data_IF_599269797483
#
_entry.id   IF_599269797483
#
_cell.length_a   1.000
_cell.length_b   1.000
_cell.length_c   1.000
_cell.angle_alpha   90.00
_cell.angle_beta   90.00
_cell.angle_gamma   90.00
#
_symmetry.space_group_name_H-M   'P 1'
#
loop_
_entity.id
_entity.type
_entity.pdbx_description
1 polymer ?
#
# COMPACT_ATOMS: atom_id res chain seq x y z
N UNK A 1 9.18 -21.53 0.37
CA UNK A 1 8.23 -21.53 -0.99
C UNK A 1 7.48 -20.60 0.03
N UNK A 2 7.02 -19.27 0.30
CA UNK A 2 5.81 -18.52 -0.04
C UNK A 2 4.42 -18.83 -0.33
N UNK A 3 3.56 -19.56 0.45
CA UNK A 3 2.81 -20.01 0.09
C UNK A 3 1.79 -19.48 -1.12
N UNK A 4 1.53 -19.26 -1.90
CA UNK A 4 0.90 -18.76 -2.94
C UNK A 4 -0.75 -19.11 -2.63
N UNK A 5 -1.45 -19.39 -2.12
CA UNK A 5 -2.67 -19.97 -1.33
C UNK A 5 -3.25 -18.94 -0.37
N UNK A 6 -2.04 -18.99 0.56
CA UNK A 6 -2.73 -18.13 1.65
C UNK A 6 -2.73 -16.36 1.31
N UNK A 7 -1.87 -16.04 0.45
CA UNK A 7 -2.20 -14.48 -0.24
C UNK A 7 -3.33 -14.41 -1.04
N UNK A 8 -3.56 -15.91 -1.87
CA UNK A 8 -4.77 -15.50 -2.63
C UNK A 8 -6.27 -15.26 -1.76
N UNK A 9 -6.32 -16.06 -0.74
CA UNK A 9 -7.11 -16.19 0.33
C UNK A 9 -7.47 -14.80 1.23
N UNK A 10 -6.55 -14.29 1.40
CA UNK A 10 -6.03 -12.84 2.15
C UNK A 10 -6.83 -11.52 1.40
N UNK A 11 -6.28 -12.14 -0.02
CA UNK A 11 -6.90 -10.65 -1.27
C UNK A 11 -8.61 -11.00 -1.13
N UNK A 12 -9.00 -12.21 -1.40
CA UNK A 12 -10.19 -12.30 -1.64
C UNK A 12 -11.38 -12.07 -0.32
N UNK A 13 -10.87 -12.05 0.87
CA UNK A 13 -11.46 -12.00 1.85
C UNK A 13 -11.55 -10.37 2.22
N UNK A 14 -10.05 -9.88 1.77
CA UNK A 14 -10.55 -7.98 1.84
C UNK A 14 -11.69 -7.43 0.54
N UNK A 15 -11.34 -8.02 -0.38
CA UNK A 15 -12.02 -8.33 -1.71
C UNK A 15 -13.75 -8.14 -1.38
N UNK A 16 -13.96 -9.01 -0.76
CA UNK A 16 -15.57 -9.55 -0.37
C UNK A 16 -16.05 -8.70 0.52
N UNK A 17 -15.20 -8.25 1.42
CA UNK A 17 -15.52 -6.75 2.69
C UNK A 17 -15.88 -5.33 1.53
N UNK A 18 -15.47 -5.75 0.33
CA UNK A 18 -15.74 -4.14 -0.60
C UNK A 18 -17.19 -4.39 -1.46
N UNK A 19 -17.81 -2.95 -1.08
CA UNK A 19 -19.36 -2.46 -1.81
C UNK A 19 -19.16 -2.98 -3.44
N UNK A 20 -18.08 -2.89 -3.98
CA UNK A 20 -17.44 -2.96 -5.47
C UNK A 20 -17.67 -3.95 -6.10
N UNK A 21 -18.67 -4.26 -7.25
CA UNK A 21 -18.62 -5.80 -7.86
C UNK A 21 -17.03 -5.90 -8.73
N UNK A 22 -17.26 -4.33 -9.12
CA UNK A 22 -15.92 -4.31 -10.21
C UNK A 22 -14.95 -3.67 -9.27
N UNK A 23 -13.43 -4.18 -9.62
CA UNK A 23 -12.23 -2.91 -8.85
C UNK A 23 -11.38 -3.34 -9.93
N UNK A 24 -10.92 -2.37 -9.90
CA UNK A 24 -9.45 -1.92 -10.99
C UNK A 24 -8.33 -3.02 -11.34
N UNK A 25 -7.79 -3.43 -12.00
CA UNK A 25 -6.59 -4.12 -12.22
C UNK A 25 -5.64 -3.67 -11.46
N UNK A 26 -5.76 -2.22 -11.52
CA UNK A 26 -4.20 -1.88 -10.78
C UNK A 26 -4.31 -1.50 -9.02
N UNK A 27 -5.77 -1.39 -8.51
CA UNK A 27 -5.97 -1.62 -7.32
C UNK A 27 -6.14 -2.98 -6.49
N UNK A 28 -6.17 -3.86 -7.28
CA UNK A 28 -5.92 -5.40 -6.90
C UNK A 28 -4.53 -5.86 -7.20
N UNK A 29 -3.30 -5.19 -7.72
CA UNK A 29 -2.40 -5.23 -7.86
C UNK A 29 -1.64 -4.88 -6.38
N UNK A 30 -2.14 -3.61 -6.37
CA UNK A 30 -1.01 -2.63 -5.02
C UNK A 30 -2.28 -3.69 -4.04
N UNK A 31 -3.11 -4.70 -4.14
CA UNK A 31 -4.00 -5.03 -2.80
C UNK A 31 -2.98 -6.32 -2.33
N UNK A 32 -2.20 -6.79 -3.83
CA UNK A 32 -1.93 -8.07 -3.42
C UNK A 32 -0.46 -7.58 -2.87
N UNK A 33 0.60 -6.57 -3.67
CA UNK A 33 1.24 -5.99 -2.94
C UNK A 33 1.09 -5.33 -1.05
N UNK A 34 -0.08 -5.17 -0.68
CA UNK A 34 -0.09 -4.95 1.01
C UNK A 34 -0.24 -6.31 1.26
N UNK A 35 -0.86 -7.17 0.51
CA UNK A 35 -1.05 -8.52 1.56
C UNK A 35 0.42 -9.22 2.04
N UNK A 36 1.16 -9.08 0.64
CA UNK A 36 2.70 -9.60 0.65
C UNK A 36 3.73 -8.79 1.57
N UNK A 37 3.23 -7.30 1.70
CA UNK A 37 4.00 -6.57 2.33
C UNK A 37 3.81 -7.30 3.99
N UNK A 38 2.68 -7.14 4.18
CA UNK A 38 2.59 -7.71 5.80
C UNK A 38 2.69 -9.03 6.54
N UNK A 39 2.95 -10.27 5.19
CA UNK A 39 3.42 -11.47 5.25
C UNK A 39 4.75 -11.62 5.37
N UNK A 40 4.78 -10.24 4.73
CA UNK A 40 6.94 -10.71 4.89
C UNK A 40 7.34 -9.32 5.86
N UNK A 41 6.07 -8.84 6.69
CA UNK A 41 6.93 -8.40 7.73
C UNK A 41 6.80 -8.63 9.06
N UNK A 42 6.56 -9.83 9.69
CA UNK A 42 6.48 -10.54 10.90
C UNK A 42 7.17 -11.67 10.52
N UNK A 43 8.09 -12.28 11.76
CA UNK A 43 8.73 -13.53 11.87
C UNK A 43 7.85 -15.11 11.55
N UNK A 44 8.21 -15.61 10.16
CA UNK A 44 7.05 -17.12 10.31
C UNK A 44 7.75 -18.16 11.80
N UNK A 45 6.53 -18.94 12.60
CA UNK A 45 7.05 -19.43 13.44
C UNK A 45 8.01 -20.73 12.93
N UNK A 46 8.29 -20.88 11.72
CA UNK A 46 8.60 -22.32 11.62
C UNK A 46 9.89 -21.43 10.34
N UNK A 47 10.26 -19.87 10.21
CA UNK A 47 10.79 -19.35 9.29
C UNK A 47 12.27 -19.21 9.92
N UNK A 48 13.17 -18.83 9.23
CA UNK A 48 14.71 -19.37 9.48
C UNK A 48 15.46 -17.92 10.52
N UNK A 49 14.89 -17.12 11.00
CA UNK A 49 14.95 -16.32 12.31
C UNK A 49 13.45 -16.53 13.08
N UNK A 50 13.66 -16.32 14.27
CA UNK A 50 12.32 -16.25 15.41
C UNK A 50 12.68 -14.86 15.77
N UNK A 51 13.66 -14.12 14.94
CA UNK A 51 13.46 -12.22 15.89
C UNK A 51 13.52 -11.68 14.80
N UNK A 52 13.72 -11.88 13.40
CA UNK A 52 14.01 -10.86 12.40
C UNK A 52 12.64 -11.40 11.73
N UNK A 53 11.86 -10.28 10.48
CA UNK A 53 11.30 -10.56 9.88
C UNK A 53 12.12 -11.18 8.65
N UNK A 54 11.32 -11.80 7.74
CA UNK A 54 11.91 -12.37 6.16
C UNK A 54 12.01 -10.99 4.96
N UNK A 55 11.69 -10.14 5.38
CA UNK A 55 12.06 -8.53 4.79
C UNK A 55 13.03 -7.86 5.08
N UNK A 56 13.43 -7.73 6.79
CA UNK A 56 14.13 -7.48 7.55
C UNK A 56 16.01 -8.23 7.36
N UNK A 57 15.30 -9.73 6.93
CA UNK A 57 16.49 -10.38 6.98
C UNK A 57 17.32 -9.96 5.11
N UNK A 58 16.43 -9.59 4.56
CA UNK A 58 17.09 -10.34 2.80
C UNK A 58 17.35 -8.59 2.57
N UNK A 59 16.38 -7.37 2.77
CA UNK A 59 16.20 -5.94 2.67
C UNK A 59 16.53 -4.99 3.63
N UNK A 60 17.25 -5.70 5.11
CA UNK A 60 17.33 -4.05 5.93
C UNK A 60 16.16 -3.77 6.55
N UNK A 61 15.41 -3.73 6.36
CA UNK A 61 14.23 -3.14 6.69
C UNK A 61 13.14 -3.22 7.68
N UNK A 62 13.23 -2.22 8.29
CA UNK A 62 12.37 -2.43 9.70
C UNK A 62 11.31 -1.75 9.54
N UNK A 63 10.29 -2.57 10.30
CA UNK A 63 8.55 -1.88 10.18
C UNK A 63 8.70 -1.06 11.59
N UNK A 64 8.35 -0.17 11.16
CA UNK A 64 8.33 1.45 11.81
C UNK A 64 6.73 1.50 11.58
N UNK A 65 6.12 1.58 12.89
CA UNK A 65 4.93 1.33 13.25
C UNK A 65 4.88 3.11 12.77
N UNK A 66 5.38 4.07 13.29
CA UNK A 66 4.84 5.63 13.00
C UNK A 66 5.26 6.02 11.29
N UNK A 67 5.78 5.25 11.09
CA UNK A 67 6.53 5.60 9.19
C UNK A 67 5.02 4.99 8.52
N UNK A 68 5.23 3.43 8.47
CA UNK A 68 4.39 2.42 7.96
C UNK A 68 2.83 2.30 8.23
N UNK A 69 2.37 2.88 9.04
CA UNK A 69 1.02 2.65 9.53
C UNK A 69 0.06 3.91 9.84
N UNK A 70 0.80 5.21 9.31
CA UNK A 70 -0.50 6.38 8.80
C UNK A 70 -1.89 6.04 9.16
N UNK A 71 -1.49 5.41 7.97
CA UNK A 71 -2.97 5.77 6.88
C UNK A 71 -3.11 4.43 6.63
N UNK A 72 -4.80 3.71 6.75
CA UNK A 72 -5.24 2.91 6.60
C UNK A 72 -5.12 2.35 4.85
N UNK A 73 -5.35 1.15 4.62
CA UNK A 73 -5.90 0.49 3.32
C UNK A 73 -6.78 0.87 2.40
N UNK A 74 -7.63 1.89 1.58
CA UNK A 74 -8.73 2.11 1.67
C UNK A 74 -8.89 3.62 1.64
N UNK A 75 -8.28 4.34 3.20
CA UNK A 75 -9.19 5.65 3.55
C UNK A 75 -8.72 6.79 2.38
N UNK A 76 -9.54 7.70 2.84
CA UNK A 76 -9.59 8.57 1.49
C UNK A 76 -8.67 9.55 2.18
N UNK A 77 -7.56 9.81 1.27
CA UNK A 77 -6.47 11.01 1.59
C UNK A 77 -6.45 12.06 0.43
N UNK A 78 -6.28 12.92 1.21
CA UNK A 78 -6.09 14.58 0.85
C UNK A 78 -4.66 14.88 -0.09
N UNK A 79 -4.25 14.18 -0.92
CA UNK A 79 -2.42 14.38 -1.50
C UNK A 79 -2.47 15.83 -2.30
N UNK A 80 -1.24 16.33 -1.66
CA UNK A 80 -1.28 17.29 -2.60
C UNK A 80 -0.01 17.19 -3.56
N UNK A 81 -0.34 17.83 -5.05
CA UNK A 81 0.65 17.62 -5.62
C UNK A 81 1.44 19.12 -5.80
N UNK A 82 2.79 18.85 -6.11
CA UNK A 82 3.39 19.86 -6.62
C UNK A 82 3.53 20.48 -7.99
N UNK A 83 3.27 21.82 -7.89
CA UNK A 83 2.85 22.62 -9.18
C UNK A 83 3.76 23.15 -9.88
N UNK A 84 4.10 23.09 -10.67
CA UNK A 84 5.54 23.80 -11.37
C UNK A 84 5.12 25.61 -11.29
N UNK A 85 3.82 25.56 -11.83
CA UNK A 85 3.38 27.11 -12.39
C UNK A 85 2.45 27.24 -11.20
N UNK A 86 2.97 28.72 -10.78
CA UNK A 86 2.84 29.21 -9.47
C UNK A 86 1.47 29.97 -9.13
N UNK A 87 0.36 30.35 -10.30
CA UNK A 87 -0.76 31.24 -10.02
C UNK A 87 -2.08 30.61 -11.21
N UNK A 88 -2.46 29.49 -11.37
CA UNK A 88 -3.54 29.02 -12.28
C UNK A 88 -4.63 28.82 -11.33
N UNK A 89 -5.64 29.85 -11.45
CA UNK A 89 -7.06 29.20 -10.42
C UNK A 89 -7.77 27.81 -11.22
N UNK A 90 -7.20 27.37 -12.35
CA UNK A 90 -7.86 26.52 -13.06
C UNK A 90 -7.89 24.88 -12.90
N UNK A 91 -6.47 24.32 -11.89
CA UNK A 91 -6.36 23.40 -11.25
C UNK A 91 -6.27 23.02 -9.95
N UNK A 92 -6.71 22.24 -9.58
CA UNK A 92 -7.02 21.10 -8.19
C UNK A 92 -5.42 21.13 -7.74
N UNK A 93 -5.42 21.96 -6.48
CA UNK A 93 -4.03 21.73 -5.52
C UNK A 93 -3.91 20.22 -5.07
N UNK A 94 -5.13 19.32 -4.73
CA UNK A 94 -5.48 18.85 -4.13
C UNK A 94 -6.09 17.49 -4.70
N UNK A 95 -5.51 16.27 -5.15
CA UNK A 95 -6.40 15.09 -5.32
C UNK A 95 -6.83 14.32 -4.55
N UNK A 96 -7.92 13.84 -4.61
CA UNK A 96 -8.98 13.00 -3.75
C UNK A 96 -7.95 11.72 -4.11
N UNK A 97 -8.01 11.35 -3.04
CA UNK A 97 -7.02 9.71 -3.47
C UNK A 97 -7.51 8.19 -2.65
N UNK A 98 -7.41 7.27 -2.69
CA UNK A 98 -7.68 6.23 -1.94
C UNK A 98 -5.98 5.53 -1.17
N UNK A 99 -5.33 6.28 -0.26
CA UNK A 99 -4.54 4.98 0.48
C UNK A 99 -4.37 3.69 -0.02
N UNK A 100 -3.26 2.78 -0.39
CA UNK A 100 -2.68 1.97 -1.14
C UNK A 100 -1.94 0.91 -0.02
N UNK A 101 -0.76 1.04 -0.20
CA UNK A 101 0.00 0.32 0.14
C UNK A 101 1.21 1.14 0.63
N UNK A 102 2.01 1.29 1.84
CA UNK A 102 3.07 1.63 2.42
C UNK A 102 4.62 1.46 0.85
N UNK A 103 5.28 1.99 0.06
CA UNK A 103 5.89 1.64 -0.54
C UNK A 103 7.35 0.99 -0.04
N UNK A 104 7.35 0.30 1.71
CA UNK A 104 8.10 0.03 2.02
C UNK A 104 9.83 0.34 1.84
N UNK A 105 9.91 1.74 2.14
CA UNK A 105 11.33 2.45 2.25
C UNK A 105 11.47 3.00 3.78
N UNK A 106 12.60 3.24 3.76
CA UNK A 106 12.85 4.08 4.92
C UNK A 106 12.65 5.52 5.17
N UNK A 107 12.12 5.66 4.01
CA UNK A 107 10.66 7.14 4.64
C UNK A 107 9.83 7.36 4.84
N UNK A 108 8.72 5.90 4.63
CA UNK A 108 7.51 5.91 5.09
C UNK A 108 6.69 5.95 3.64
N UNK A 109 7.16 6.09 2.67
CA UNK A 109 6.20 6.82 1.66
C UNK A 109 4.55 5.93 0.68
N UNK A 110 3.68 6.93 0.71
CA UNK A 110 3.07 5.85 0.69
C UNK A 110 2.17 5.87 -0.81
N UNK A 111 2.32 5.04 -1.55
CA UNK A 111 1.29 4.84 -3.02
C UNK A 111 -0.08 5.03 -2.38
N UNK A 112 -0.88 5.92 -3.18
CA UNK A 112 -2.26 6.74 -3.34
C UNK A 112 -2.47 6.68 -4.49
N UNK A 113 -4.28 5.94 -5.02
CA UNK A 113 -4.97 5.89 -5.64
C UNK A 113 -5.71 7.15 -6.36
N UNK A 114 -5.33 7.95 -7.91
CA UNK A 114 -6.19 9.27 -7.66
C UNK A 114 -7.46 8.63 -8.18
N UNK A 115 -8.70 8.89 -7.59
CA UNK A 115 -10.14 8.48 -8.49
C UNK A 115 -10.40 9.06 -9.57
N UNK A 116 -10.21 10.39 -9.98
CA UNK A 116 -10.18 11.62 -10.62
C UNK A 116 -9.23 10.75 -11.95
N UNK A 117 -8.44 10.60 -11.81
CA UNK A 117 -7.66 9.97 -13.15
C UNK A 117 -6.92 8.76 -13.16
N UNK A 118 -7.19 8.08 -12.56
CA UNK A 118 -7.74 6.66 -12.45
C UNK A 118 -6.10 5.88 -12.23
N UNK A 119 -5.15 6.66 -12.13
CA UNK A 119 -3.41 7.08 -11.99
C UNK A 119 -3.14 6.62 -10.45
N UNK A 120 -1.42 5.93 -10.25
CA UNK A 120 -0.99 5.96 -8.84
C UNK A 120 -0.33 7.37 -8.76
N UNK A 121 -0.11 7.79 -7.76
CA UNK A 121 0.29 8.75 -7.38
C UNK A 121 1.42 8.16 -5.99
N UNK A 122 2.76 8.48 -6.10
CA UNK A 122 3.84 7.89 -5.22
C UNK A 122 4.15 9.05 -4.16
#
# INVERSE_FOLDING_TARGET
KVDTTETSEHVRSIRSKLPYKRLPKLFIIELLKFVLLWLNAFPLKNGVSSTYSPQTIMAGLILDWEKNCKAEFREYCKVHKEHTQTNSVDNERTHTTLCLVPTANFQGIYTFLCLKLGKLIT
#
